data_IF_494277551640
#
_entry.id   IF_494277551640
#
_cell.length_a   1.000
_cell.length_b   1.000
_cell.length_c   1.000
_cell.angle_alpha   90.00
_cell.angle_beta   90.00
_cell.angle_gamma   90.00
#
_symmetry.space_group_name_H-M   'P 1'
#
loop_
_entity.id
_entity.type
_entity.pdbx_description
1 polymer ?
#
# COMPACT_ATOMS: atom_id res chain seq x y z
N UNK A 1 -2.82 4.78 -0.31
CA UNK A 1 -1.92 5.06 -1.20
C UNK A 1 -1.80 3.90 -2.62
N UNK A 2 -2.12 4.51 -3.71
CA UNK A 2 -1.78 3.33 -4.78
C UNK A 2 -0.26 3.78 -4.45
N UNK A 3 0.46 2.44 -4.45
CA UNK A 3 1.55 1.97 -3.62
C UNK A 3 2.49 1.83 -5.32
N UNK A 4 1.82 2.56 -6.33
CA UNK A 4 3.02 2.27 -7.36
C UNK A 4 3.71 3.64 -8.33
N UNK A 5 4.81 3.68 -8.63
CA UNK A 5 5.46 4.59 -9.11
C UNK A 5 4.66 5.88 -9.83
N UNK A 6 4.22 5.17 -10.74
CA UNK A 6 3.46 5.57 -12.00
C UNK A 6 2.11 5.35 -11.82
N UNK A 7 1.80 6.09 -11.28
CA UNK A 7 0.14 6.21 -11.59
C UNK A 7 -0.43 5.30 -12.32
N UNK A 8 -0.59 4.09 -12.86
CA UNK A 8 -0.80 3.64 -14.29
C UNK A 8 -1.51 2.43 -13.41
N UNK A 9 -1.26 1.92 -12.27
CA UNK A 9 -2.09 0.61 -11.78
C UNK A 9 -3.55 0.85 -11.38
N UNK A 10 -4.45 1.00 -12.33
CA UNK A 10 -5.53 1.41 -11.88
C UNK A 10 -6.67 1.30 -13.86
N UNK A 11 -7.32 0.69 -13.58
CA UNK A 11 -8.32 0.88 -14.81
C UNK A 11 -9.35 2.00 -14.13
N UNK A 12 -9.74 2.37 -15.32
CA UNK A 12 -11.29 3.53 -15.52
C UNK A 12 -12.56 2.64 -16.30
N UNK A 13 -13.15 2.59 -15.40
CA UNK A 13 -14.30 1.39 -15.63
C UNK A 13 -15.72 3.27 -16.04
N UNK A 14 -16.24 3.22 -16.85
CA UNK A 14 -17.28 4.24 -16.82
C UNK A 14 -18.52 3.75 -17.14
N UNK A 15 -19.70 3.71 -16.09
CA UNK A 15 -20.57 3.04 -16.45
C UNK A 15 -21.55 3.37 -17.59
N UNK A 16 -22.32 2.46 -18.16
CA UNK A 16 -23.07 2.71 -19.52
C UNK A 16 -24.03 3.75 -18.75
N UNK A 17 -24.65 4.65 -20.06
CA UNK A 17 -25.63 5.87 -19.25
C UNK A 17 -25.68 6.52 -18.19
N UNK A 18 -24.52 6.64 -18.09
CA UNK A 18 -23.75 7.75 -16.40
C UNK A 18 -22.82 8.60 -17.31
N UNK A 19 -22.65 9.59 -16.41
CA UNK A 19 -21.16 10.56 -16.23
C UNK A 19 -20.18 10.21 -15.59
N UNK A 20 -20.71 9.05 -14.49
CA UNK A 20 -19.82 8.81 -13.16
C UNK A 20 -19.03 7.37 -14.11
N UNK A 21 -17.54 7.71 -13.51
CA UNK A 21 -16.41 6.39 -13.45
C UNK A 21 -15.93 6.14 -12.24
N UNK A 22 -15.31 4.73 -12.78
CA UNK A 22 -15.00 4.29 -10.89
C UNK A 22 -13.41 3.96 -11.30
N UNK A 23 -12.43 4.28 -10.91
CA UNK A 23 -10.99 3.60 -10.74
C UNK A 23 -11.15 2.87 -9.92
N UNK A 24 -10.87 1.43 -10.82
CA UNK A 24 -10.73 -0.14 -10.46
C UNK A 24 -8.79 -0.58 -10.18
N UNK A 25 -8.52 -0.28 -8.96
CA UNK A 25 -7.11 -0.74 -8.24
C UNK A 25 -6.88 -1.80 -9.10
N UNK A 26 -5.13 -1.75 -9.63
CA UNK A 26 -4.81 -2.91 -10.23
C UNK A 26 -3.12 -3.09 -9.77
N UNK A 27 -2.83 -4.03 -9.77
CA UNK A 27 -1.40 -4.30 -9.90
C UNK A 27 -0.95 -3.72 -8.05
N UNK A 28 -0.87 -4.46 -7.17
CA UNK A 28 -0.90 -3.70 -6.00
C UNK A 28 0.32 -4.74 -5.56
N UNK A 29 1.64 -5.11 -6.12
CA UNK A 29 2.21 -6.05 -5.59
C UNK A 29 3.72 -5.17 -4.81
N UNK A 30 3.62 -3.98 -4.90
CA UNK A 30 4.24 -3.21 -4.28
C UNK A 30 4.09 -2.03 -3.04
N UNK A 31 2.61 -2.71 -2.80
CA UNK A 31 1.89 -2.23 -1.51
C UNK A 31 2.90 -2.84 -0.47
N UNK A 32 2.88 -2.14 0.77
CA UNK A 32 3.45 -2.47 2.16
C UNK A 32 5.39 -2.52 1.69
N UNK A 33 5.59 -2.25 0.47
CA UNK A 33 7.50 -2.28 0.67
C UNK A 33 7.89 -0.54 1.54
N UNK A 34 7.47 0.02 1.22
CA UNK A 34 8.02 1.25 2.09
C UNK A 34 7.20 1.65 3.00
N UNK A 35 8.03 1.95 4.44
CA UNK A 35 7.41 2.09 5.47
C UNK A 35 7.06 3.61 5.79
N UNK A 36 8.40 4.66 5.33
CA UNK A 36 8.56 5.68 4.99
C UNK A 36 7.92 6.82 4.47
N UNK A 37 7.26 5.99 3.50
CA UNK A 37 6.91 7.17 2.18
C UNK A 37 5.95 7.96 1.82
N UNK A 38 6.22 8.66 1.76
CA UNK A 38 5.58 10.44 1.42
C UNK A 38 4.04 10.35 1.44
N UNK A 39 3.15 10.62 2.41
CA UNK A 39 1.62 10.17 1.51
C UNK A 39 1.39 11.51 0.40
N UNK A 40 1.96 12.02 0.24
CA UNK A 40 1.77 13.37 -0.81
C UNK A 40 2.89 13.04 -2.18
N UNK A 41 3.30 11.78 -2.20
CA UNK A 41 4.60 11.42 -3.60
C UNK A 41 3.38 11.46 -4.66
N UNK A 42 4.66 12.49 -5.70
CA UNK A 42 3.92 12.13 -6.81
C UNK A 42 2.72 12.56 -6.84
N UNK A 43 1.77 13.68 -6.12
CA UNK A 43 0.50 14.30 -6.49
C UNK A 43 0.11 14.63 -7.57
N UNK A 44 1.35 15.80 -8.02
CA UNK A 44 1.55 16.38 -9.58
C UNK A 44 2.24 15.18 -10.29
N UNK A 45 2.13 14.47 -10.48
CA UNK A 45 2.55 13.25 -11.41
C UNK A 45 1.99 13.12 -12.51
N UNK A 46 0.25 12.95 -12.41
CA UNK A 46 -0.42 13.21 -13.28
C UNK A 46 -1.46 14.36 -13.16
N UNK A 47 -1.91 14.58 -14.84
CA UNK A 47 -2.94 15.84 -14.61
C UNK A 47 -4.54 16.24 -13.89
N UNK A 48 -4.84 14.23 -13.79
CA UNK A 48 -5.65 13.94 -13.24
C UNK A 48 -5.64 14.47 -11.82
N UNK A 49 -4.73 13.60 -10.79
CA UNK A 49 -4.07 13.46 -9.19
C UNK A 49 -3.83 15.35 -9.19
N UNK A 50 -2.92 15.94 -10.08
CA UNK A 50 -2.49 17.30 -9.60
C UNK A 50 -4.08 18.44 -9.58
N UNK A 51 -5.22 18.06 -10.88
CA UNK A 51 -6.42 18.61 -10.61
C UNK A 51 -7.57 18.75 -9.67
N UNK A 52 -7.35 17.19 -8.99
CA UNK A 52 -7.93 16.44 -7.89
C UNK A 52 -7.29 17.30 -6.89
N UNK A 53 -5.97 17.30 -6.57
CA UNK A 53 -5.38 18.22 -5.23
C UNK A 53 -6.00 19.57 -5.08
N UNK A 54 -5.72 20.21 -6.47
CA UNK A 54 -6.14 21.57 -6.08
C UNK A 54 -7.49 22.11 -5.98
N UNK A 55 -8.61 21.00 -5.89
CA UNK A 55 -10.10 20.99 -5.14
C UNK A 55 -9.64 21.01 -3.83
N UNK A 56 -9.86 21.99 -3.05
CA UNK A 56 -9.99 21.50 -1.33
C UNK A 56 -10.71 20.89 -0.92
N UNK A 57 -11.54 20.58 -1.40
CA UNK A 57 -13.27 19.72 -1.01
C UNK A 57 -12.54 18.20 -1.29
N UNK A 58 -11.84 18.16 -2.60
CA UNK A 58 -10.95 16.91 -2.75
C UNK A 58 -9.62 16.03 -1.92
N UNK A 59 -9.10 17.26 -1.89
CA UNK A 59 -8.11 17.16 -1.36
C UNK A 59 -8.04 16.73 0.25
N UNK A 60 -9.32 17.25 0.78
CA UNK A 60 -9.53 16.89 2.22
C UNK A 60 -10.06 15.69 2.49
N UNK A 61 -10.69 15.20 1.17
CA UNK A 61 -11.53 13.90 1.32
C UNK A 61 -10.16 13.00 0.93
N UNK A 62 -9.04 13.29 0.31
CA UNK A 62 -8.00 12.02 0.55
C UNK A 62 -6.93 12.45 1.98
N UNK A 63 -7.15 13.55 2.63
CA UNK A 63 -6.77 13.49 3.87
C UNK A 63 -7.25 12.65 4.95
N UNK A 64 -8.48 13.31 4.53
CA UNK A 64 -10.02 11.87 5.35
C UNK A 64 -9.41 10.68 5.36
N UNK A 65 -9.94 10.26 4.22
CA UNK A 65 -9.04 8.84 3.90
C UNK A 65 -8.02 7.94 4.23
N UNK A 66 -7.12 8.96 4.13
CA UNK A 66 -5.50 8.19 4.65
C UNK A 66 -5.85 8.52 6.23
N UNK A 67 -6.34 9.32 7.01
CA UNK A 67 -6.63 9.31 8.36
C UNK A 67 -7.24 7.82 8.76
N UNK A 68 -8.39 7.64 8.17
CA UNK A 68 -9.60 6.45 8.50
C UNK A 68 -8.60 5.23 8.17
N UNK A 69 -7.89 5.05 7.16
CA UNK A 69 -7.09 4.05 6.76
C UNK A 69 -5.89 3.75 7.82
N UNK A 70 -5.50 4.89 8.44
CA UNK A 70 -4.46 4.51 9.42
C UNK A 70 -5.41 4.35 10.81
N UNK A 71 -6.26 5.01 10.97
CA UNK A 71 -7.48 4.15 12.09
C UNK A 71 -7.63 2.83 12.28
N UNK A 72 -7.74 2.52 11.23
CA UNK A 72 -8.76 1.28 10.68
C UNK A 72 -7.37 0.19 10.99
N UNK A 73 -6.01 0.55 10.17
CA UNK A 73 -5.07 -0.33 10.31
C UNK A 73 -4.48 -0.43 11.42
N UNK A 74 -4.68 0.43 12.56
CA UNK A 74 -3.64 0.44 14.00
C UNK A 74 -2.45 0.28 13.92
N UNK A 75 -1.76 0.38 15.30
CA UNK A 75 -0.53 0.28 15.77
C UNK A 75 0.00 -1.14 15.96
N UNK A 76 0.83 -1.39 16.69
CA UNK A 76 1.23 -2.53 16.96
C UNK A 76 -0.09 -3.18 17.81
N UNK A 77 -0.04 -4.40 17.35
CA UNK A 77 -0.53 -5.31 17.84
C UNK A 77 -2.20 -4.93 17.52
N UNK A 78 -2.79 -3.71 15.81
CA UNK A 78 -3.61 -3.82 15.63
C UNK A 78 -4.33 -4.44 14.36
N UNK A 79 -5.36 -4.11 13.98
CA UNK A 79 -5.66 -5.29 12.40
C UNK A 79 -4.82 -5.55 12.02
N UNK A 80 -4.15 -4.21 11.27
CA UNK A 80 -3.60 -4.78 9.91
C UNK A 80 -1.84 -5.49 10.32
N UNK A 81 -1.46 -5.64 11.32
CA UNK A 81 -0.52 -6.31 12.00
C UNK A 81 -1.34 -7.65 12.59
N UNK A 82 -2.30 -7.98 13.30
CA UNK A 82 -3.34 -9.66 12.97
C UNK A 82 -3.51 -10.06 11.88
N UNK A 83 -3.92 -9.48 11.29
CA UNK A 83 -4.16 -9.98 9.84
C UNK A 83 -3.00 -10.60 8.99
N UNK A 84 -2.13 -9.77 9.01
CA UNK A 84 -1.01 -9.79 8.43
C UNK A 84 0.14 -11.22 9.07
N UNK A 85 -0.49 -11.41 10.39
CA UNK A 85 0.28 -12.29 11.30
C UNK A 85 -0.29 -13.60 10.50
N UNK A 86 -1.87 -13.34 10.76
CA UNK A 86 -2.80 -15.26 10.56
C UNK A 86 -2.35 -15.43 8.75
N UNK A 87 -2.54 -14.39 8.11
CA UNK A 87 -2.34 -14.76 5.89
C UNK A 87 -0.77 -15.55 6.47
N UNK A 88 0.20 -14.75 7.22
CA UNK A 88 1.44 -15.57 7.41
C UNK A 88 1.53 -17.40 7.95
N UNK A 89 0.96 -17.37 8.79
CA UNK A 89 0.82 -18.64 9.35
C UNK A 89 -0.22 -19.52 8.49
N UNK A 90 -0.82 -19.32 7.42
CA UNK A 90 -1.74 -19.90 6.53
C UNK A 90 -0.99 -20.44 5.49
N UNK A 91 0.00 -19.86 5.23
CA UNK A 91 1.06 -20.01 4.05
C UNK A 91 2.26 -20.50 3.92
N UNK A 92 2.73 -19.90 5.20
CA UNK A 92 3.86 -20.22 5.79
C UNK A 92 4.71 -21.86 5.91
N UNK A 93 3.94 -22.80 5.97
CA UNK A 93 4.29 -24.01 5.34
C UNK A 93 4.42 -24.53 4.09
N UNK A 94 3.28 -24.01 3.54
CA UNK A 94 3.73 -24.44 1.67
C UNK A 94 5.30 -23.55 0.97
N UNK A 95 5.25 -22.59 1.66
CA UNK A 95 6.04 -21.43 1.19
C UNK A 95 7.20 -21.95 1.77
N UNK A 96 7.88 -22.71 3.14
CA UNK A 96 8.68 -22.73 3.32
C UNK A 96 9.23 -24.28 2.53
N UNK A 97 8.40 -25.31 2.37
CA UNK A 97 8.36 -26.82 1.26
C UNK A 97 8.41 -26.11 -0.16
N UNK A 98 7.92 -24.88 -0.68
CA UNK A 98 8.20 -24.68 -2.13
C UNK A 98 9.53 -24.32 -2.76
N UNK A 99 10.36 -25.81 -3.84
CA UNK A 99 11.52 -25.34 -3.76
C UNK A 99 11.25 -24.06 -4.81
N UNK A 100 10.49 -23.10 -5.63
CA UNK A 100 10.40 -22.81 -6.38
C UNK A 100 10.44 -21.36 -6.32
N UNK A 101 10.10 -21.40 -4.82
CA UNK A 101 9.61 -19.51 -4.65
C UNK A 101 10.71 -18.83 -4.94
N UNK A 102 10.11 -17.49 -5.11
CA UNK A 102 10.93 -16.60 -5.66
C UNK A 102 10.99 -15.07 -5.46
N UNK A 103 12.02 -14.52 -4.67
CA UNK A 103 11.94 -13.40 -4.46
C UNK A 103 12.38 -12.18 -5.15
N UNK A 104 11.86 -10.92 -5.14
CA UNK A 104 12.34 -9.57 -5.94
C UNK A 104 13.22 -9.52 -4.91
N UNK A 105 14.60 -8.97 -5.63
CA UNK A 105 15.78 -8.68 -5.20
C UNK A 105 16.03 -7.47 -6.40
N UNK A 106 16.50 -6.19 -6.01
CA UNK A 106 17.16 -5.12 -6.53
C UNK A 106 16.29 -5.25 -8.45
N UNK A 107 14.81 -5.21 -8.03
CA UNK A 107 13.99 -5.43 -9.57
C UNK A 107 14.04 -6.56 -10.17
N UNK A 108 15.17 -8.04 -10.04
CA UNK A 108 15.20 -8.92 -10.97
C UNK A 108 14.55 -10.10 -9.67
N UNK A 109 13.52 -11.00 -10.26
CA UNK A 109 12.35 -12.07 -9.68
C UNK A 109 14.11 -13.02 -9.96
N UNK A 110 14.20 -13.48 -8.43
CA UNK A 110 15.03 -14.90 -8.19
C UNK A 110 14.97 -15.69 -7.33
N UNK A 111 15.48 -17.11 -7.07
CA UNK A 111 15.18 -17.53 -6.23
C UNK A 111 15.46 -17.01 -5.18
N UNK A 112 13.94 -17.74 -4.03
CA UNK A 112 13.87 -16.98 -2.74
C UNK A 112 14.38 -17.75 -1.81
N UNK A 113 15.18 -17.76 -0.81
CA UNK A 113 15.87 -18.75 0.60
C UNK A 113 14.45 -18.75 1.43
N UNK A 114 14.60 -19.33 2.94
CA UNK A 114 13.49 -19.59 3.52
C UNK A 114 13.88 -18.50 3.78
N UNK A 115 14.91 -18.11 4.72
CA UNK A 115 15.44 -17.17 5.03
C UNK A 115 14.94 -15.75 4.71
N UNK A 116 15.28 -15.68 3.32
CA UNK A 116 14.53 -13.96 2.56
C UNK A 116 13.25 -13.88 2.66
N UNK A 117 12.41 -15.50 2.51
CA UNK A 117 10.96 -15.27 2.90
C UNK A 117 10.73 -14.80 4.01
N UNK A 118 11.34 -15.19 5.32
CA UNK A 118 10.86 -15.00 6.42
C UNK A 118 11.44 -13.45 6.85
N UNK A 119 12.71 -12.86 6.46
CA UNK A 119 13.38 -11.49 6.38
C UNK A 119 11.87 -10.38 5.52
N UNK A 120 11.16 -11.08 4.52
CA UNK A 120 10.51 -10.32 3.38
C UNK A 120 9.29 -10.44 4.66
N UNK A 121 8.34 -11.41 5.43
CA UNK A 121 7.35 -11.50 6.39
C UNK A 121 7.91 -9.94 7.41
N UNK A 122 8.46 -10.49 7.89
CA UNK A 122 8.97 -9.48 9.12
C UNK A 122 9.42 -7.65 8.48
N UNK A 123 9.56 -7.55 7.69
CA UNK A 123 9.52 -6.60 7.05
C UNK A 123 8.01 -5.91 6.89
N UNK A 124 7.14 -7.11 6.17
CA UNK A 124 5.64 -6.47 6.01
C UNK A 124 4.78 -6.13 7.28
N UNK A 125 5.38 -7.19 8.42
CA UNK A 125 4.99 -7.06 10.11
C UNK A 125 5.46 -5.48 10.47
N UNK A 126 6.73 -5.02 10.16
CA UNK A 126 7.23 -3.98 10.80
C UNK A 126 5.98 -2.70 9.94
N UNK A 127 5.93 -2.95 8.77
CA UNK A 127 5.16 -2.12 8.29
C UNK A 127 3.57 -1.83 8.71
N UNK A 128 3.07 -3.31 9.20
CA UNK A 128 2.29 -2.81 9.44
C UNK A 128 1.55 -1.94 11.29
N UNK A 129 2.68 -2.27 11.87
CA UNK A 129 2.90 -1.97 13.04
C UNK A 129 2.89 -0.38 13.19
N UNK A 130 3.12 0.14 12.52
CA UNK A 130 4.20 1.51 12.30
C UNK A 130 3.79 2.20 11.38
N UNK A 131 3.29 1.65 9.90
CA UNK A 131 2.53 2.57 8.98
C UNK A 131 1.67 3.37 9.28
N UNK A 132 0.86 3.30 10.35
CA UNK A 132 -0.46 4.13 10.46
C UNK A 132 -0.16 5.46 11.38
N UNK A 133 1.12 5.21 12.14
CA UNK A 133 1.40 6.03 13.26
C UNK A 133 2.98 7.43 12.20
N UNK A 134 3.35 6.71 11.09
CA UNK A 134 3.64 7.66 10.04
C UNK A 134 3.17 8.17 9.31
N UNK A 135 1.97 8.02 8.88
CA UNK A 135 0.92 8.49 8.41
C UNK A 135 0.09 9.61 8.87
N UNK A 136 -0.16 9.14 10.67
CA UNK A 136 -0.60 10.58 10.94
C UNK A 136 0.23 11.24 11.29
N UNK A 137 1.58 11.21 11.63
CA UNK A 137 2.76 11.86 11.80
C UNK A 137 2.80 13.12 10.63
N UNK A 138 2.95 12.38 9.22
CA UNK A 138 2.77 13.42 8.07
C UNK A 138 1.64 14.21 7.78
N UNK A 139 0.53 13.59 8.16
CA UNK A 139 -1.10 14.41 8.17
C UNK A 139 -0.78 15.59 8.99
N UNK A 140 -0.02 15.08 10.42
CA UNK A 140 -0.04 16.50 11.35
C UNK A 140 0.88 17.67 10.72
N UNK A 141 1.80 17.67 10.27
CA UNK A 141 3.06 17.97 9.61
C UNK A 141 2.69 18.72 8.10
N UNK A 142 1.35 18.47 7.28
CA UNK A 142 0.98 19.05 6.32
C UNK A 142 0.29 19.64 6.29
N UNK A 143 1.28 21.30 5.84
CA UNK A 143 0.40 22.71 5.19
C UNK A 143 -0.49 23.13 5.04
#
# INVERSE_FOLDING_TARGET
MLGDFELNNFYLYRFQNSISSQLIPWDKSNAFAYLGWPVFWHIDGSVLSRRAFAIPELRQVYIDTLRRCAELAGGPGGWLEQETTKEYYQIRDAAIQDPFKQCPNAGVIGSCSNEKFEEGVASVILFARYRAADILQQLGTAP
#
